data_IF_234894323505
#
_entry.id   IF_234894323505
#
_cell.length_a   1.000
_cell.length_b   1.000
_cell.length_c   1.000
_cell.angle_alpha   90.00
_cell.angle_beta   90.00
_cell.angle_gamma   90.00
#
_symmetry.space_group_name_H-M   'P 1'
#
loop_
_entity.id
_entity.type
_entity.pdbx_description
1 polymer ?
#
# COMPACT_ATOMS: atom_id res chain seq x y z
N UNK A 1 2.88 -15.71 43.92
CA UNK A 1 3.44 -15.59 42.83
C UNK A 1 2.75 -16.84 42.01
N UNK A 2 1.66 -16.04 41.10
CA UNK A 2 0.65 -17.02 40.37
C UNK A 2 1.45 -16.91 38.46
N UNK A 3 2.03 -17.74 38.34
CA UNK A 3 2.62 -17.72 36.60
C UNK A 3 1.79 -17.86 35.82
N UNK A 4 0.78 -17.14 35.33
CA UNK A 4 0.23 -17.00 34.15
C UNK A 4 1.18 -16.90 33.09
N UNK A 5 1.40 -18.66 32.44
CA UNK A 5 1.53 -19.60 31.56
C UNK A 5 1.21 -19.64 30.44
N UNK A 6 0.16 -18.64 29.29
CA UNK A 6 -0.67 -18.61 28.36
C UNK A 6 -0.40 -19.97 27.60
N UNK A 7 -1.51 -21.17 27.09
CA UNK A 7 -1.23 -22.27 26.16
C UNK A 7 -0.91 -21.94 25.32
N UNK A 8 0.29 -22.34 24.37
CA UNK A 8 0.53 -22.67 23.10
C UNK A 8 -0.98 -22.82 22.15
N UNK A 9 -1.93 -22.77 22.62
CA UNK A 9 -3.24 -23.02 21.94
C UNK A 9 -3.82 -21.26 22.14
N UNK A 10 -3.70 -20.98 23.11
CA UNK A 10 -4.13 -19.34 23.01
C UNK A 10 -3.18 -18.39 22.75
N UNK A 11 -2.07 -19.11 22.64
CA UNK A 11 -1.20 -18.06 20.99
C UNK A 11 -0.91 -18.35 19.81
N UNK A 12 -1.98 -19.13 19.79
CA UNK A 12 -2.13 -19.56 17.77
C UNK A 12 -3.54 -19.12 17.86
N UNK A 13 -3.72 -18.47 18.88
CA UNK A 13 -5.18 -17.34 18.23
C UNK A 13 -5.01 -16.14 18.52
N UNK A 14 -4.04 -15.46 18.76
CA UNK A 14 -3.30 -14.17 18.80
C UNK A 14 -2.64 -13.67 17.34
N UNK A 15 -2.45 -15.14 16.36
CA UNK A 15 -1.96 -14.61 15.24
C UNK A 15 -2.90 -14.51 14.43
N UNK A 16 -2.52 -13.12 13.77
CA UNK A 16 -3.24 -12.37 13.06
C UNK A 16 -4.16 -13.17 12.00
N UNK A 17 -5.01 -13.91 11.60
CA UNK A 17 -5.46 -14.42 10.25
C UNK A 17 -5.39 -13.58 9.31
N UNK A 18 -4.44 -13.26 8.03
CA UNK A 18 -4.29 -12.89 7.26
C UNK A 18 -5.32 -12.99 6.15
N UNK A 19 -6.79 -12.96 6.57
CA UNK A 19 -7.52 -13.01 5.35
C UNK A 19 -7.15 -11.61 4.00
N UNK A 20 -6.32 -12.86 3.42
CA UNK A 20 -6.23 -12.66 1.78
C UNK A 20 -7.41 -11.41 1.40
N UNK A 21 -7.12 -9.90 1.01
CA UNK A 21 -8.25 -9.67 0.11
C UNK A 21 -8.99 -10.16 -1.03
N UNK A 22 -9.99 -10.11 -1.29
CA UNK A 22 -10.52 -10.66 -2.16
C UNK A 22 -9.80 -10.39 -4.28
N UNK A 23 -9.55 -8.84 -3.56
CA UNK A 23 -8.56 -8.71 -5.29
C UNK A 23 -7.20 -9.40 -5.31
N UNK A 24 -6.72 -9.75 -3.84
CA UNK A 24 -5.38 -10.46 -4.04
C UNK A 24 -5.77 -12.19 -4.13
N UNK A 25 -6.55 -12.80 -3.49
CA UNK A 25 -7.09 -14.09 -4.29
C UNK A 25 -7.02 -14.01 -5.84
N UNK A 26 -7.68 -12.95 -6.65
CA UNK A 26 -8.03 -12.54 -7.88
C UNK A 26 -6.98 -12.78 -8.69
N UNK A 27 -6.06 -11.94 -8.40
CA UNK A 27 -4.67 -11.69 -8.76
C UNK A 27 -3.79 -12.94 -8.52
N UNK A 28 -4.20 -13.86 -7.76
CA UNK A 28 -2.86 -14.91 -7.35
C UNK A 28 -3.63 -16.03 -8.06
N UNK A 29 -5.10 -16.08 -8.14
CA UNK A 29 -5.72 -17.25 -9.36
C UNK A 29 -5.42 -16.70 -10.35
N UNK A 30 -5.44 -15.21 -11.55
CA UNK A 30 -4.94 -14.60 -12.71
C UNK A 30 -3.69 -15.32 -12.78
N UNK A 31 -2.48 -15.19 -11.89
CA UNK A 31 -1.24 -15.47 -12.25
C UNK A 31 -1.02 -17.06 -12.72
N UNK A 32 -1.66 -17.96 -11.64
CA UNK A 32 -1.88 -18.75 -11.67
C UNK A 32 -2.42 -19.72 -13.04
N UNK A 33 -3.86 -19.32 -13.51
CA UNK A 33 -3.97 -19.28 -14.73
C UNK A 33 -3.30 -19.31 -16.13
N UNK A 34 -2.66 -18.02 -16.59
CA UNK A 34 -1.35 -17.69 -16.68
C UNK A 34 -0.33 -18.82 -17.15
N UNK A 35 -0.05 -19.04 -15.99
CA UNK A 35 0.59 -20.18 -16.32
C UNK A 35 0.78 -21.23 -16.27
N UNK A 36 -0.83 -21.36 -16.61
CA UNK A 36 -1.28 -22.79 -16.67
C UNK A 36 -1.75 -23.07 -18.67
N UNK A 37 -1.90 -21.89 -19.25
CA UNK A 37 -2.15 -21.31 -20.60
C UNK A 37 -0.89 -21.17 -21.02
N UNK A 38 0.16 -20.98 -20.72
CA UNK A 38 1.71 -20.92 -21.28
C UNK A 38 2.46 -22.41 -22.15
N UNK A 39 1.51 -23.67 -21.39
CA UNK A 39 1.85 -24.84 -21.69
C UNK A 39 1.83 -25.35 -22.86
N UNK A 40 1.00 -25.01 -23.95
CA UNK A 40 0.59 -25.39 -25.37
C UNK A 40 1.50 -24.81 -26.01
N UNK A 41 3.13 -25.40 -26.24
CA UNK A 41 3.71 -25.20 -27.35
C UNK A 41 4.36 -26.34 -27.47
N UNK A 42 4.19 -27.21 -27.70
CA UNK A 42 5.68 -28.46 -28.20
C UNK A 42 6.14 -28.13 -29.01
N UNK A 43 7.57 -27.82 -29.06
CA UNK A 43 8.69 -28.43 -29.99
C UNK A 43 9.87 -29.53 -29.01
N UNK A 44 10.49 -30.28 -29.41
CA UNK A 44 10.82 -31.63 -29.40
C UNK A 44 12.53 -30.99 -28.79
N UNK A 45 13.49 -31.20 -27.85
CA UNK A 45 15.00 -31.03 -26.93
C UNK A 45 15.19 -32.33 -27.73
N UNK A 46 16.78 -31.80 -28.62
CA UNK A 46 17.50 -32.61 -28.73
C UNK A 46 18.60 -32.61 -27.58
N UNK A 47 18.85 -34.11 -27.10
CA UNK A 47 19.60 -34.39 -26.23
C UNK A 47 21.13 -34.17 -26.36
N UNK A 48 21.35 -33.56 -25.08
CA UNK A 48 23.10 -33.62 -24.89
C UNK A 48 23.81 -32.69 -23.65
N UNK A 49 23.03 -33.25 -22.35
CA UNK A 49 23.20 -33.32 -21.01
C UNK A 49 24.64 -33.65 -20.60
N UNK A 50 25.80 -32.89 -20.34
CA UNK A 50 26.66 -33.55 -19.12
C UNK A 50 26.16 -32.73 -17.95
N UNK A 51 25.71 -33.64 -16.57
CA UNK A 51 25.66 -32.97 -15.44
C UNK A 51 26.12 -32.94 -14.81
N UNK A 52 26.51 -32.07 -13.75
CA UNK A 52 27.16 -31.69 -12.92
C UNK A 52 26.21 -30.64 -12.01
N UNK A 53 25.63 -30.82 -10.80
CA UNK A 53 24.89 -30.17 -9.76
C UNK A 53 23.57 -29.79 -10.05
N UNK A 54 22.53 -30.23 -10.37
CA UNK A 54 21.19 -30.00 -10.71
C UNK A 54 20.77 -30.46 -9.16
N UNK A 55 20.43 -29.64 -7.83
CA UNK A 55 19.55 -29.92 -7.21
C UNK A 55 17.83 -29.67 -6.77
N UNK A 56 16.80 -30.31 -7.42
CA UNK A 56 15.55 -30.20 -7.96
C UNK A 56 14.93 -30.24 -6.54
N UNK A 57 14.43 -29.44 -5.70
CA UNK A 57 13.29 -30.01 -4.80
C UNK A 57 11.85 -29.96 -5.45
N UNK A 58 11.78 -31.67 -5.57
CA UNK A 58 10.53 -31.74 -5.84
C UNK A 58 9.02 -31.38 -5.63
N UNK A 59 8.14 -31.38 -6.41
CA UNK A 59 6.80 -30.85 -6.12
C UNK A 59 6.31 -32.00 -6.25
N UNK A 60 6.07 -32.65 -4.89
CA UNK A 60 4.96 -33.74 -4.97
C UNK A 60 3.67 -33.56 -4.67
N UNK A 61 2.90 -33.39 -5.46
CA UNK A 61 0.93 -33.14 -5.69
C UNK A 61 0.67 -34.38 -4.44
N UNK A 62 -0.32 -34.19 -3.62
CA UNK A 62 -1.41 -35.02 -2.97
C UNK A 62 -2.30 -34.28 -3.14
N UNK A 63 -3.46 -34.53 -3.94
CA UNK A 63 -4.83 -33.86 -3.70
C UNK A 63 -5.67 -35.64 -3.05
N UNK A 64 -6.56 -35.21 -2.23
CA UNK A 64 -7.79 -36.18 -1.45
C UNK A 64 -7.79 -35.79 -0.09
N UNK A 65 -8.61 -35.68 0.74
CA UNK A 65 -10.13 -35.37 0.24
C UNK A 65 -11.47 -34.99 0.91
N UNK A 66 -12.08 -34.04 0.57
CA UNK A 66 -13.59 -33.67 0.72
C UNK A 66 -14.21 -34.11 2.05
N UNK A 67 -14.91 -33.13 3.05
CA UNK A 67 -15.63 -33.86 3.86
C UNK A 67 -17.09 -32.23 3.65
N UNK A 68 -17.58 -32.50 2.95
CA UNK A 68 -18.92 -31.50 2.18
C UNK A 68 -19.73 -32.55 3.42
N UNK A 69 -20.25 -31.72 4.81
CA UNK A 69 -21.18 -32.17 5.21
C UNK A 69 -22.90 -31.15 5.30
N UNK A 70 -23.34 -31.89 3.92
CA UNK A 70 -24.54 -31.64 4.08
C UNK A 70 -25.13 -32.82 4.36
N UNK A 71 -25.95 -32.54 5.56
CA UNK A 71 -27.02 -33.49 6.27
C UNK A 71 -28.76 -33.03 5.95
N UNK A 72 -28.99 -33.49 5.32
CA UNK A 72 -30.08 -33.44 4.61
C UNK A 72 -30.74 -34.42 5.59
N UNK A 73 -32.15 -34.01 6.57
CA UNK A 73 -32.59 -35.03 6.78
C UNK A 73 -34.14 -34.69 6.50
N UNK A 74 -34.67 -35.32 5.45
CA UNK A 74 -36.48 -35.36 5.19
C UNK A 74 -37.41 -36.32 5.58
N UNK A 75 -38.26 -36.05 5.66
CA UNK A 75 -39.71 -36.93 6.19
C UNK A 75 -39.96 -37.81 7.70
N UNK A 76 -40.48 -37.01 8.07
CA UNK A 76 -41.80 -37.91 9.07
C UNK A 76 -42.48 -36.91 9.47
N UNK A 77 -43.90 -36.68 9.97
CA UNK A 77 -45.31 -37.15 8.87
C UNK A 77 -46.27 -35.93 9.67
N UNK A 78 -47.63 -36.02 8.52
CA UNK A 78 -48.50 -35.57 8.56
C UNK A 78 -49.37 -36.00 9.84
N UNK A 79 -50.24 -35.27 10.55
CA UNK A 79 -51.23 -35.48 11.32
C UNK A 79 -52.36 -34.03 11.46
N UNK A 80 -53.36 -34.19 10.87
CA UNK A 80 -54.44 -33.17 10.88
C UNK A 80 -55.25 -33.31 12.19
N UNK A 81 -56.05 -32.31 12.97
CA UNK A 81 -57.12 -31.83 13.37
C UNK A 81 -57.39 -31.10 14.49
N UNK A 82 -57.66 -29.88 14.07
CA UNK A 82 -59.06 -29.30 14.35
C UNK A 82 -59.85 -28.77 15.57
N UNK A 83 -60.21 -27.88 15.54
CA UNK A 83 -60.90 -26.72 16.40
C UNK A 83 -60.97 -25.96 16.79
N UNK A 84 -60.94 -24.42 16.13
CA UNK A 84 -62.78 -23.72 16.77
C UNK A 84 -62.52 -22.90 17.72
N UNK A 85 -63.39 -21.97 17.82
CA UNK A 85 -64.59 -21.14 17.46
C UNK A 85 -64.56 -19.53 18.02
N UNK A 86 -64.87 -18.68 17.34
CA UNK A 86 -65.72 -17.16 17.06
C UNK A 86 -65.01 -16.26 17.60
N UNK A 87 -65.48 -15.21 17.78
CA UNK A 87 -66.19 -14.08 17.41
C UNK A 87 -66.24 -13.11 16.71
N UNK A 88 -67.50 -12.07 16.16
CA UNK A 88 -67.35 -11.11 15.88
C UNK A 88 -67.79 -10.11 16.23
N UNK A 89 -67.13 -8.63 16.34
CA UNK A 89 -68.06 -7.55 16.45
C UNK A 89 -67.26 -6.61 16.72
N UNK A 90 -67.43 -5.47 16.27
CA UNK A 90 -66.66 -4.10 16.17
C UNK A 90 -67.05 -3.02 17.22
N UNK A 91 -66.43 -2.05 17.66
CA UNK A 91 -66.67 -0.77 18.27
C UNK A 91 -65.19 0.09 18.62
N UNK A 92 -65.40 1.38 17.64
CA UNK A 92 -65.12 2.49 18.35
C UNK A 92 -63.25 2.90 18.20
N UNK A 93 -63.00 3.49 17.55
CA UNK A 93 -61.89 4.58 17.00
C UNK A 93 -61.71 5.94 18.66
N UNK A 94 -60.80 6.48 18.83
CA UNK A 94 -59.68 7.17 18.00
C UNK A 94 -58.35 7.04 18.68
N UNK A 95 -57.53 7.21 17.77
CA UNK A 95 -56.28 8.29 17.34
C UNK A 95 -55.37 8.77 18.93
N UNK A 96 -53.87 8.79 18.54
CA UNK A 96 -53.50 9.77 18.36
C UNK A 96 -51.95 9.43 17.30
N UNK A 97 -51.82 10.75 16.42
CA UNK A 97 -50.24 10.92 15.66
C UNK A 97 -49.74 10.07 15.49
N UNK A 98 -48.91 10.06 14.06
CA UNK A 98 -47.99 9.58 13.49
C UNK A 98 -47.97 10.47 12.32
N UNK A 99 -46.92 11.36 12.94
CA UNK A 99 -46.30 12.26 11.98
C UNK A 99 -45.38 11.45 10.97
N UNK A 100 -44.88 12.03 9.32
CA UNK A 100 -44.46 11.00 8.78
C UNK A 100 -43.04 11.50 8.86
N UNK A 101 -42.15 10.56 9.09
CA UNK A 101 -40.64 10.32 9.37
C UNK A 101 -39.86 11.03 8.08
N UNK A 102 -39.00 12.19 8.48
CA UNK A 102 -38.30 12.94 7.29
C UNK A 102 -37.39 12.12 6.78
N UNK A 103 -37.17 11.78 5.95
CA UNK A 103 -36.41 10.55 4.93
C UNK A 103 -35.08 12.22 4.98
N UNK A 104 -33.73 11.43 5.73
CA UNK A 104 -32.61 12.29 6.03
C UNK A 104 -32.17 11.81 4.53
N UNK A 105 -32.25 13.27 3.55
CA UNK A 105 -31.61 13.07 2.33
C UNK A 105 -29.89 13.25 2.41
N UNK A 106 -29.36 11.96 2.67
CA UNK A 106 -27.48 11.92 2.92
C UNK A 106 -27.49 12.58 1.25
N UNK A 107 -26.96 14.14 1.75
CA UNK A 107 -26.18 14.86 0.43
C UNK A 107 -24.64 13.61 0.11
N UNK A 108 -24.21 13.84 -1.03
CA UNK A 108 -22.83 13.15 -1.26
C UNK A 108 -21.98 13.88 -0.86
N UNK A 109 -21.48 13.06 0.35
CA UNK A 109 -20.23 13.34 0.95
C UNK A 109 -19.33 13.21 -0.16
N UNK A 110 -18.08 14.15 -0.37
CA UNK A 110 -17.55 14.07 -1.54
C UNK A 110 -16.52 12.96 -0.71
N UNK A 111 -15.87 11.97 -1.86
CA UNK A 111 -15.23 10.98 -1.20
C UNK A 111 -13.88 11.45 -0.40
N UNK A 112 -13.69 11.59 0.44
CA UNK A 112 -12.10 12.20 0.61
C UNK A 112 -11.47 10.82 0.04
N UNK A 113 -10.04 11.99 -0.45
CA UNK A 113 -9.11 11.21 -1.24
C UNK A 113 -7.92 10.31 -0.23
N UNK A 114 -7.72 9.72 -0.19
CA UNK A 114 -6.90 8.28 0.60
C UNK A 114 -5.21 9.29 0.42
N UNK A 115 -4.63 8.59 1.49
CA UNK A 115 -2.97 9.32 1.22
C UNK A 115 -2.28 8.45 -0.02
N UNK A 116 -2.46 7.15 -0.18
CA UNK A 116 -2.32 6.39 -1.19
C UNK A 116 -2.30 6.87 -2.65
N UNK A 117 -3.92 7.40 -2.60
CA UNK A 117 -3.87 8.31 -4.29
C UNK A 117 -3.56 9.62 -3.95
N UNK A 118 -3.26 10.10 -2.94
CA UNK A 118 -2.90 11.48 -3.23
C UNK A 118 -1.22 11.12 -3.43
N UNK A 119 -0.19 9.85 -2.63
CA UNK A 119 1.15 9.57 -3.37
C UNK A 119 1.07 9.01 -5.05
N UNK A 120 0.44 8.41 -5.43
CA UNK A 120 -0.40 8.00 -6.78
C UNK A 120 -0.03 9.45 -7.55
N UNK A 121 -1.01 10.35 -7.53
CA UNK A 121 -1.11 11.27 -8.05
C UNK A 121 -0.04 12.43 -7.28
N UNK A 122 1.14 12.46 -6.82
CA UNK A 122 2.17 12.97 -6.64
C UNK A 122 3.30 12.95 -7.43
N UNK A 123 3.02 11.56 -7.71
CA UNK A 123 4.12 10.08 -8.35
C UNK A 123 3.85 10.92 -10.26
N UNK A 124 3.00 10.55 -10.14
CA UNK A 124 2.45 11.84 -11.68
C UNK A 124 2.72 12.61 -12.18
N UNK A 125 2.59 13.23 -10.91
CA UNK A 125 3.14 14.88 -10.83
C UNK A 125 4.92 15.37 -11.34
N UNK A 126 5.10 14.51 -10.30
CA UNK A 126 6.63 14.46 -10.75
C UNK A 126 7.22 13.98 -11.89
N UNK A 127 6.70 12.39 -12.28
CA UNK A 127 7.23 12.39 -13.74
C UNK A 127 6.60 13.23 -14.67
N UNK A 128 5.24 13.86 -14.97
CA UNK A 128 5.07 14.64 -15.94
C UNK A 128 5.89 16.41 -15.57
N UNK A 129 6.64 16.45 -14.70
CA UNK A 129 7.09 17.81 -14.27
C UNK A 129 6.10 18.73 -13.90
N UNK A 130 5.20 18.50 -13.28
CA UNK A 130 3.83 19.22 -13.18
C UNK A 130 3.87 19.67 -11.28
N UNK A 131 4.94 21.19 -11.26
CA UNK A 131 5.31 21.49 -10.41
C UNK A 131 4.04 22.38 -9.72
N UNK A 132 2.96 22.71 -10.39
CA UNK A 132 1.84 23.45 -9.83
C UNK A 132 0.64 22.37 -9.01
N UNK A 133 0.80 20.89 -9.67
CA UNK A 133 0.47 20.24 -8.92
C UNK A 133 0.65 19.46 -7.76
N UNK A 134 1.88 19.62 -7.95
CA UNK A 134 3.01 19.00 -6.83
C UNK A 134 2.58 20.29 -5.94
N UNK A 135 2.71 21.83 -6.29
CA UNK A 135 2.67 22.23 -5.48
C UNK A 135 1.26 22.38 -4.35
N UNK A 136 0.04 21.78 -4.80
CA UNK A 136 -1.09 21.65 -4.09
C UNK A 136 -1.12 20.94 -2.93
N UNK A 137 -0.02 19.62 -3.12
CA UNK A 137 -0.08 18.73 -2.03
C UNK A 137 1.13 19.31 -0.96
N UNK A 138 1.62 20.35 -1.04
CA UNK A 138 3.07 20.88 -0.62
C UNK A 138 2.05 21.29 1.09
N UNK A 139 2.62 20.71 2.37
CA UNK A 139 2.25 21.35 3.66
C UNK A 139 2.62 23.28 3.71
N UNK A 140 1.77 24.41 3.74
CA UNK A 140 2.13 25.08 3.38
C UNK A 140 2.79 26.30 4.12
N UNK A 141 2.83 25.97 5.60
CA UNK A 141 3.65 26.24 6.65
C UNK A 141 5.14 25.33 6.95
N UNK A 142 5.19 24.55 6.28
CA UNK A 142 6.40 23.28 6.91
C UNK A 142 7.70 23.41 5.31
N UNK A 143 7.24 23.67 3.84
CA UNK A 143 7.31 23.67 3.16
C UNK A 143 7.85 22.35 2.48
N UNK A 144 8.09 21.43 1.53
CA UNK A 144 8.67 20.40 1.01
C UNK A 144 10.58 20.13 1.05
N UNK A 145 11.02 19.51 1.79
CA UNK A 145 12.33 18.51 1.96
C UNK A 145 12.55 18.10 0.84
N UNK A 146 13.83 18.11 0.83
CA UNK A 146 13.93 16.91 -0.46
C UNK A 146 15.88 16.45 0.31
N UNK A 147 15.59 14.88 0.06
CA UNK A 147 16.44 14.24 0.75
C UNK A 147 17.22 13.14 -0.48
N UNK A 148 18.43 13.25 -0.92
CA UNK A 148 18.69 12.60 -1.62
C UNK A 148 19.22 10.63 -1.73
N UNK A 149 19.09 10.58 -0.35
CA UNK A 149 19.07 9.00 -0.04
C UNK A 149 18.09 9.25 1.31
N UNK A 150 18.09 8.11 1.86
CA UNK A 150 17.28 7.56 3.10
C UNK A 150 17.25 8.51 4.62
N UNK A 151 18.30 9.12 4.66
CA UNK A 151 19.08 9.99 5.78
C UNK A 151 18.75 11.34 5.49
N UNK A 152 17.88 11.84 6.18
CA UNK A 152 17.51 13.26 6.12
C UNK A 152 18.76 14.02 6.93
N UNK A 153 19.14 15.20 5.98
CA UNK A 153 20.56 16.07 7.19
C UNK A 153 19.64 16.91 7.48
N UNK A 154 20.17 17.55 8.82
CA UNK A 154 19.93 18.98 8.97
C UNK A 154 20.16 19.78 7.91
N UNK A 155 21.05 19.81 7.02
CA UNK A 155 21.07 20.94 5.93
C UNK A 155 20.74 20.44 4.41
N UNK A 156 19.66 19.48 4.71
CA UNK A 156 19.07 19.24 2.90
C UNK A 156 17.78 20.02 2.97
N UNK A 157 17.80 20.51 1.64
CA UNK A 157 17.40 21.69 0.69
C UNK A 157 15.96 21.21 1.48
N UNK A 158 15.16 22.72 1.67
CA UNK A 158 13.57 22.87 1.94
C UNK A 158 12.77 23.96 1.02
N UNK A 159 12.09 23.37 -0.04
CA UNK A 159 11.71 25.13 -0.31
C UNK A 159 10.33 25.53 0.33
N UNK A 160 10.04 26.62 0.04
CA UNK A 160 8.56 26.59 0.41
C UNK A 160 7.63 26.32 -0.63
N UNK A 161 6.23 26.01 -0.29
CA UNK A 161 4.96 25.68 -1.00
C UNK A 161 5.07 26.81 -2.26
N UNK A 162 4.99 27.90 -1.88
CA UNK A 162 4.82 29.47 -2.79
C UNK A 162 6.02 29.52 -3.81
N UNK A 163 7.16 28.49 -4.03
CA UNK A 163 8.69 28.21 -4.95
C UNK A 163 8.88 27.18 -5.62
N UNK A 164 7.87 26.16 -5.16
CA UNK A 164 7.77 24.73 -5.54
C UNK A 164 7.25 24.79 -7.43
N UNK A 165 6.41 25.99 -7.14
CA UNK A 165 5.73 26.19 -8.74
C UNK A 165 6.89 26.43 -9.57
N UNK A 166 7.91 27.13 -9.47
CA UNK A 166 9.10 27.63 -10.40
C UNK A 166 10.14 26.96 -9.85
N UNK A 167 10.13 25.99 -8.95
CA UNK A 167 11.21 24.95 -8.60
C UNK A 167 12.23 24.37 -9.52
N UNK A 168 12.01 24.04 -10.68
CA UNK A 168 12.58 23.23 -12.18
C UNK A 168 13.30 24.73 -12.93
N UNK A 169 12.82 25.68 -12.57
CA UNK A 169 13.43 27.49 -13.68
C UNK A 169 14.63 27.62 -12.74
N UNK A 170 15.07 27.35 -11.88
CA UNK A 170 16.02 27.83 -10.33
C UNK A 170 17.16 27.30 -11.14
N UNK A 171 18.17 28.15 -11.69
CA UNK A 171 19.49 27.71 -12.04
C UNK A 171 20.21 27.66 -11.01
N UNK A 172 19.85 28.09 -10.22
CA UNK A 172 20.76 28.36 -8.54
C UNK A 172 21.28 26.45 -8.35
N UNK A 173 22.59 26.26 -8.03
CA UNK A 173 23.36 24.66 -7.86
C UNK A 173 22.78 24.72 -6.18
N UNK A 174 22.24 23.61 -5.77
CA UNK A 174 22.24 23.64 -4.04
C UNK A 174 22.94 21.98 -3.56
N UNK A 175 23.22 21.96 -2.95
CA UNK A 175 24.03 21.10 -1.95
C UNK A 175 22.98 20.37 -1.07
N UNK A 176 22.72 18.62 -2.19
CA UNK A 176 21.40 18.53 -1.76
C UNK A 176 21.82 17.26 -1.00
N UNK A 177 23.20 16.73 -0.40
CA UNK A 177 23.35 15.87 0.25
C UNK A 177 24.96 15.70 0.27
N UNK A 178 25.34 14.91 0.73
CA UNK A 178 26.75 14.17 0.95
C UNK A 178 26.99 12.87 0.65
N UNK A 179 27.86 12.21 -0.26
CA UNK A 179 28.07 10.89 -0.43
C UNK A 179 29.73 10.38 0.02
N UNK A 180 29.72 9.67 -0.45
CA UNK A 180 31.50 9.02 0.24
C UNK A 180 32.27 9.52 -0.29
N UNK A 181 33.07 9.57 0.37
CA UNK A 181 34.30 10.32 0.51
C UNK A 181 34.45 12.21 0.45
N UNK A 182 33.25 12.57 1.01
CA UNK A 182 32.40 13.81 1.50
C UNK A 182 32.62 14.49 0.02
N UNK A 183 32.01 13.74 -0.92
CA UNK A 183 31.51 14.71 -2.34
C UNK A 183 30.50 15.30 -2.31
N UNK A 184 30.02 16.52 -2.14
CA UNK A 184 28.84 17.12 -2.68
C UNK A 184 27.69 17.12 -3.17
N UNK A 185 26.55 16.56 -3.35
CA UNK A 185 25.47 16.65 -4.38
C UNK A 185 25.45 17.68 -4.52
N UNK A 186 25.72 18.21 -5.19
CA UNK A 186 25.57 19.75 -5.80
C UNK A 186 25.38 19.72 -7.35
N UNK A 187 23.74 20.34 -7.87
CA UNK A 187 23.01 20.05 -8.35
C UNK A 187 22.22 21.12 -8.83
N UNK A 188 21.69 21.98 -9.81
CA UNK A 188 20.04 22.56 -9.62
C UNK A 188 19.45 21.83 -9.26
N UNK A 189 18.01 22.32 -9.34
CA UNK A 189 16.69 21.31 -8.92
C UNK A 189 16.41 20.25 -9.95
N UNK A 190 16.70 20.94 -11.64
CA UNK A 190 16.38 20.05 -12.75
C UNK A 190 17.40 18.81 -12.97
N UNK A 191 18.49 19.30 -12.93
CA UNK A 191 19.11 18.40 -12.53
C UNK A 191 19.07 16.97 -11.67
N UNK A 192 18.53 17.40 -10.19
CA UNK A 192 18.39 16.55 -9.58
C UNK A 192 17.07 16.00 -9.40
N UNK A 193 16.42 16.40 -10.04
CA UNK A 193 15.52 15.72 -10.36
C UNK A 193 15.56 14.29 -11.51
N UNK A 194 16.46 14.89 -12.10
CA UNK A 194 16.64 14.15 -13.22
C UNK A 194 18.04 12.68 -13.06
N UNK A 195 19.00 13.33 -11.99
CA UNK A 195 19.43 12.01 -11.29
C UNK A 195 18.64 11.32 -9.79
N UNK A 196 18.15 12.01 -9.55
CA UNK A 196 18.01 11.61 -7.87
C UNK A 196 16.22 11.05 -7.77
N UNK A 197 15.34 11.83 -7.90
CA UNK A 197 14.03 11.34 -8.11
C UNK A 197 13.19 9.99 -8.78
N UNK A 198 13.69 10.23 -10.56
CA UNK A 198 13.48 9.19 -11.41
C UNK A 198 12.12 8.64 -11.22
N UNK A 199 11.24 9.78 -11.30
CA UNK A 199 9.81 9.38 -11.01
C UNK A 199 9.24 8.26 -11.68
N UNK A 200 9.83 7.94 -13.45
CA UNK A 200 9.73 6.32 -14.22
C UNK A 200 9.63 5.21 -13.49
N UNK A 201 10.56 5.29 -12.76
CA UNK A 201 10.55 3.90 -11.82
C UNK A 201 9.57 3.46 -10.94
N UNK A 202 9.22 4.51 -10.30
CA UNK A 202 7.61 4.25 -9.21
C UNK A 202 6.29 4.61 -9.94
N UNK A 203 5.92 5.06 -11.51
CA UNK A 203 4.57 4.93 -11.85
C UNK A 203 4.06 3.57 -11.72
N UNK A 204 5.09 2.51 -11.95
CA UNK A 204 4.80 0.95 -11.70
C UNK A 204 5.84 0.33 -10.51
N UNK A 205 5.28 0.27 -9.69
CA UNK A 205 6.13 -0.07 -8.41
C UNK A 205 6.27 -1.57 -8.28
N UNK A 206 6.82 -2.37 -7.95
CA UNK A 206 7.06 -3.52 -7.39
C UNK A 206 6.11 -3.84 -6.03
N UNK A 207 6.68 -3.04 -5.30
CA UNK A 207 5.79 -3.14 -4.16
C UNK A 207 5.23 -1.27 -3.49
N UNK A 208 4.07 -0.78 -3.14
CA UNK A 208 3.60 0.18 -2.12
C UNK A 208 3.47 0.04 -0.83
N UNK A 209 3.88 0.67 0.20
CA UNK A 209 3.51 0.17 1.54
C UNK A 209 3.62 1.75 2.15
N UNK A 210 2.18 1.41 3.10
CA UNK A 210 2.23 2.62 4.14
C UNK A 210 2.30 2.16 5.14
N UNK A 211 3.35 3.28 5.71
CA UNK A 211 4.13 3.58 6.75
C UNK A 211 4.92 2.19 7.12
N UNK A 212 5.59 1.73 6.41
CA UNK A 212 6.82 0.75 6.43
C UNK A 212 7.16 1.25 8.27
N UNK A 213 7.81 -0.28 8.44
CA UNK A 213 8.11 -0.19 9.96
C UNK A 213 9.39 -0.68 9.46
N UNK A 214 10.13 0.29 10.16
CA UNK A 214 11.81 0.77 10.45
C UNK A 214 12.20 -0.77 11.31
N UNK A 215 12.05 -1.36 12.30
CA UNK A 215 11.97 -2.25 12.65
C UNK A 215 11.90 -3.94 12.11
N UNK A 216 11.00 -3.80 11.30
CA UNK A 216 10.98 -5.10 10.56
C UNK A 216 12.05 -5.30 9.71
N UNK A 217 13.16 -6.40 10.13
CA UNK A 217 14.08 -6.68 9.64
C UNK A 217 14.35 -6.83 7.61
N UNK A 218 12.98 -7.34 7.29
CA UNK A 218 12.41 -7.46 6.03
C UNK A 218 12.31 -5.87 5.29
N UNK A 219 12.38 -5.28 6.60
CA UNK A 219 12.05 -3.77 5.93
C UNK A 219 13.09 -2.93 6.48
N UNK A 220 14.69 -3.34 6.38
CA UNK A 220 15.67 -2.51 7.09
C UNK A 220 16.30 -1.27 5.75
N UNK A 221 15.22 -0.45 5.43
CA UNK A 221 15.47 0.49 4.72
C UNK A 221 15.97 1.56 5.99
N UNK A 222 17.19 2.00 5.97
CA UNK A 222 17.55 3.08 7.23
C UNK A 222 17.46 4.28 6.76
N UNK A 223 16.16 4.56 7.07
CA UNK A 223 15.78 5.92 6.94
C UNK A 223 15.91 6.47 8.37
N UNK A 224 15.68 7.25 8.12
CA UNK A 224 15.73 8.63 10.09
C UNK A 224 14.29 9.53 9.97
N UNK A 225 13.53 9.05 8.73
CA UNK A 225 12.14 10.18 8.57
C UNK A 225 11.60 10.40 10.06
N UNK A 226 11.37 9.33 10.59
CA UNK A 226 10.09 9.51 11.75
C UNK A 226 11.06 10.25 13.15
N UNK A 227 12.54 10.30 12.97
CA UNK A 227 13.17 11.17 14.23
C UNK A 227 13.28 12.74 13.71
N UNK A 228 13.01 13.38 12.16
CA UNK A 228 12.46 14.49 11.78
C UNK A 228 10.96 14.99 11.85
N UNK A 229 9.88 13.83 11.67
CA UNK A 229 8.45 14.19 11.50
C UNK A 229 8.35 12.55 11.90
N UNK A 230 8.19 13.09 13.89
CA UNK A 230 7.42 11.68 14.07
C UNK A 230 5.97 11.12 14.49
N UNK A 231 4.90 12.37 13.86
CA UNK A 231 3.69 12.39 13.85
C UNK A 231 3.75 12.12 12.20
N UNK A 232 4.14 11.83 11.40
CA UNK A 232 3.59 11.95 9.53
C UNK A 232 3.25 10.22 9.24
N UNK A 233 3.00 10.10 8.29
CA UNK A 233 2.41 9.64 7.45
C UNK A 233 3.31 8.76 6.46
N UNK A 234 4.01 7.86 6.24
CA UNK A 234 4.83 7.74 5.19
C UNK A 234 3.97 6.95 4.11
N UNK A 235 4.34 7.21 3.19
CA UNK A 235 3.89 6.40 1.83
C UNK A 235 5.39 6.05 0.69
N UNK A 236 5.56 4.68 0.67
CA UNK A 236 6.35 4.04 -0.21
C UNK A 236 6.53 3.49 -1.27
N UNK A 237 7.10 4.27 -2.29
CA UNK A 237 7.13 3.33 -3.20
C UNK A 237 8.43 2.28 -3.98
N UNK A 238 8.65 1.18 -3.52
CA UNK A 238 9.38 0.38 -3.70
C UNK A 238 9.81 -0.27 -5.40
N UNK A 239 11.01 -0.19 -6.19
CA UNK A 239 11.63 -0.90 -7.09
C UNK A 239 12.65 -1.89 -6.24
N UNK A 240 12.72 -2.85 -6.73
CA UNK A 240 13.03 -4.20 -6.18
C UNK A 240 14.77 -4.30 -6.82
N UNK A 241 14.85 -3.19 -8.33
CA UNK A 241 16.39 -3.21 -9.16
C UNK A 241 16.38 -4.22 -10.70
N UNK A 242 16.92 -4.49 -10.88
CA UNK A 242 17.00 -5.15 -12.07
C UNK A 242 17.64 -6.14 -12.00
N UNK A 243 17.57 -7.64 -12.73
CA UNK A 243 18.58 -8.75 -12.44
C UNK A 243 19.88 -8.47 -13.34
N UNK A 244 20.34 -7.30 -13.88
CA UNK A 244 21.17 -7.35 -14.93
C UNK A 244 22.81 -6.85 -13.43
N UNK A 245 21.82 -5.92 -12.58
CA UNK A 245 22.67 -5.89 -11.33
C UNK A 245 22.39 -6.56 -9.96
N UNK A 246 21.76 -7.80 -10.51
CA UNK A 246 21.57 -8.78 -9.33
C UNK A 246 20.79 -8.18 -8.40
N UNK A 247 19.78 -7.24 -8.81
CA UNK A 247 18.54 -6.25 -7.89
C UNK A 247 19.63 -5.14 -6.55
N UNK A 248 21.04 -5.34 -6.92
CA UNK A 248 21.60 -4.21 -6.40
C UNK A 248 21.17 -2.58 -6.71
N UNK A 249 20.58 -2.54 -7.78
CA UNK A 249 20.08 -1.05 -8.56
C UNK A 249 18.75 -0.54 -7.79
N UNK A 250 18.52 -1.67 -7.06
CA UNK A 250 16.97 -1.30 -6.30
C UNK A 250 16.85 0.49 -5.70
N UNK A 251 15.52 0.40 -5.79
CA UNK A 251 15.58 2.30 -5.15
C UNK A 251 13.81 2.15 -4.55
N UNK A 252 13.74 3.33 -3.25
CA UNK A 252 12.61 3.59 -2.74
C UNK A 252 12.37 5.05 -2.87
N UNK A 253 11.23 5.57 -3.48
CA UNK A 253 10.77 6.64 -2.99
C UNK A 253 9.69 7.06 -2.05
N UNK A 254 10.23 7.95 -0.59
CA UNK A 254 9.58 7.81 0.42
C UNK A 254 8.94 9.00 0.38
N UNK A 255 7.38 9.29 0.36
CA UNK A 255 6.62 10.24 -0.04
C UNK A 255 6.04 11.08 2.16
N UNK A 256 6.42 11.98 2.41
CA UNK A 256 6.30 11.89 3.94
C UNK A 256 5.48 13.23 4.06
N UNK A 257 4.06 12.80 4.69
CA UNK A 257 3.28 13.81 4.47
C UNK A 257 3.16 14.14 6.36
N UNK A 258 2.30 15.22 6.48
CA UNK A 258 2.19 15.50 7.79
C UNK A 258 0.40 16.43 8.22
N UNK A 259 -0.03 16.53 8.98
CA UNK A 259 -1.43 17.21 9.58
C UNK A 259 -0.82 18.74 9.52
N UNK A 260 -1.71 19.37 8.46
CA UNK A 260 -1.92 20.76 8.13
C UNK A 260 -3.11 21.01 9.56
N UNK A 261 -3.50 22.40 9.58
CA UNK A 261 -4.24 22.77 10.82
C UNK A 261 -5.56 22.07 10.46
N UNK A 262 -6.23 21.92 9.41
CA UNK A 262 -7.79 21.43 9.02
C UNK A 262 -7.45 19.99 8.91
N UNK A 263 -5.90 19.72 9.62
CA UNK A 263 -5.91 18.04 10.01
C UNK A 263 -5.79 17.03 8.54
N UNK A 264 -6.39 17.83 7.66
CA UNK A 264 -5.54 17.15 6.23
C UNK A 264 -3.67 16.40 5.87
N UNK A 265 -3.74 15.36 5.76
CA UNK A 265 -2.22 14.95 5.37
C UNK A 265 -1.32 16.00 3.84
N UNK A 266 -0.89 16.96 4.13
CA UNK A 266 0.08 17.50 3.15
C UNK A 266 1.77 17.17 2.94
N UNK A 267 1.91 17.02 1.66
CA UNK A 267 3.40 16.57 1.39
C UNK A 267 4.36 17.73 2.54
N UNK A 268 5.43 16.82 3.11
CA UNK A 268 6.40 17.79 3.67
C UNK A 268 8.04 17.11 3.26
N UNK A 269 7.87 16.04 2.76
CA UNK A 269 9.16 15.53 2.74
C UNK A 269 8.95 14.67 1.38
N UNK A 270 10.27 14.74 0.12
CA UNK A 270 10.19 13.50 -0.64
C UNK A 270 11.89 13.05 -0.24
N UNK A 271 11.58 11.40 0.33
CA UNK A 271 13.22 10.61 0.57
C UNK A 271 13.20 9.88 -0.25
N UNK A 272 14.76 10.13 -0.90
CA UNK A 272 14.93 8.69 -1.61
C UNK A 272 15.79 7.97 -0.89
N UNK A 273 15.42 6.38 -1.47
CA UNK A 273 16.00 5.38 -0.76
C UNK A 273 17.12 4.71 -1.37
N UNK A 274 18.15 4.55 -1.61
CA UNK A 274 18.99 3.68 -2.61
C UNK A 274 20.36 2.33 -2.02
N UNK A 275 20.72 1.93 -2.98
CA UNK A 275 21.98 1.53 -2.73
C UNK A 275 22.97 2.14 -3.37
N UNK A 276 23.51 3.17 -2.23
CA UNK A 276 24.83 4.03 -2.94
C UNK A 276 25.98 2.76 -2.91
N UNK A 277 26.79 2.46 -3.82
CA UNK A 277 28.13 2.31 -4.09
C UNK A 277 29.27 3.02 -4.03
#
# INVERSE_FOLDING_TARGET
>A
MNNNHKSFEDKVKELPSHRLSQSTKDQIHQNLMESLNDDDGSQPIKSGMDIKKLTVGIATAAALTLFSIIGVNILTTNEQSTDNVENVESVEKPSPNEQPEVTDQEEPTEEQITIEQKAEEIVQALHDRDMDVLADYVHKEKGLLFSPDGYIADFSVKVAQSKVVTLLEDPTEYVWGIQEANTEIKLSPEAYFDERVIPERFLNPDEMNVDPNPDDPSDQRSTNIKEFYPESRVVEFHYDGTEEYDGLDWRSLNLVFDKNQEGAWDLVAIVNDLMVY
#
